data_IF_018918705711
#
_entry.id   IF_018918705711
#
_cell.length_a   1.000
_cell.length_b   1.000
_cell.length_c   1.000
_cell.angle_alpha   90.00
_cell.angle_beta   90.00
_cell.angle_gamma   90.00
#
_symmetry.space_group_name_H-M   'P 1'
#
loop_
_entity.id
_entity.type
_entity.pdbx_description
1 polymer ?
#
# COMPACT_ATOMS: atom_id res chain seq x y z
N UNK A 1 0.67 -16.20 1.30
CA UNK A 1 -0.20 -15.56 2.02
C UNK A 1 -1.72 -16.29 2.81
N UNK A 2 -2.27 -16.96 1.78
CA UNK A 2 -3.43 -17.80 1.70
C UNK A 2 -3.69 -18.76 3.20
N UNK A 3 -2.92 -19.35 3.38
CA UNK A 3 -2.68 -20.47 4.83
C UNK A 3 -2.84 -19.13 5.74
N UNK A 4 -2.37 -18.18 5.55
CA UNK A 4 -2.38 -16.78 6.90
C UNK A 4 -3.82 -16.08 7.17
N UNK A 5 -4.33 -16.26 5.80
CA UNK A 5 -5.68 -15.46 5.82
C UNK A 5 -6.58 -16.73 6.35
N UNK A 6 -6.26 -17.71 6.10
CA UNK A 6 -7.19 -18.54 6.54
C UNK A 6 -7.05 -18.59 8.25
N UNK A 7 -6.02 -18.99 8.73
CA UNK A 7 -5.85 -18.92 9.90
C UNK A 7 -6.36 -17.93 10.71
N UNK A 8 -6.10 -16.79 10.20
CA UNK A 8 -7.15 -15.59 10.67
C UNK A 8 -7.90 -15.44 11.02
N UNK A 9 -9.15 -15.84 9.66
CA UNK A 9 -10.26 -16.32 9.84
C UNK A 9 -10.91 -17.56 10.74
N UNK A 10 -10.35 -18.91 10.95
CA UNK A 10 -10.49 -19.79 11.54
C UNK A 10 -10.21 -19.62 12.71
N UNK A 11 -9.44 -19.05 13.38
CA UNK A 11 -9.30 -19.25 15.01
C UNK A 11 -9.85 -17.65 15.15
N UNK A 12 -10.58 -16.89 14.33
CA UNK A 12 -11.33 -15.14 14.72
C UNK A 12 -11.73 -14.81 16.17
N UNK A 13 -12.38 -15.95 16.75
CA UNK A 13 -13.04 -16.26 18.35
C UNK A 13 -11.87 -16.15 19.12
N UNK A 14 -10.59 -17.00 18.66
CA UNK A 14 -10.17 -17.25 19.93
C UNK A 14 -9.05 -15.78 19.95
N UNK A 15 -8.91 -15.07 18.78
CA UNK A 15 -7.91 -14.03 18.50
C UNK A 15 -8.75 -12.63 18.95
N UNK A 16 -10.17 -13.02 18.93
CA UNK A 16 -11.06 -11.50 19.50
C UNK A 16 -11.25 -11.63 20.93
N UNK A 17 -10.99 -12.84 21.68
CA UNK A 17 -11.24 -13.14 23.13
C UNK A 17 -9.94 -12.87 24.00
N UNK A 18 -8.79 -13.66 23.10
CA UNK A 18 -7.52 -13.45 23.33
C UNK A 18 -7.06 -11.84 23.83
N UNK A 19 -7.35 -10.59 22.50
CA UNK A 19 -6.59 -9.70 22.43
C UNK A 19 -8.23 -8.70 22.72
N UNK A 20 -9.21 -9.11 22.84
CA UNK A 20 -10.24 -8.23 23.20
C UNK A 20 -10.78 -6.93 21.82
N UNK A 21 -10.83 -7.76 21.15
CA UNK A 21 -11.05 -7.48 19.48
C UNK A 21 -12.57 -6.93 19.47
N UNK A 22 -12.95 -5.46 19.71
CA UNK A 22 -14.28 -5.28 19.24
C UNK A 22 -14.93 -5.60 17.74
N UNK A 23 -15.63 -6.24 17.40
CA UNK A 23 -16.48 -5.91 15.96
C UNK A 23 -15.98 -7.48 14.95
N UNK A 24 -14.98 -7.66 15.51
CA UNK A 24 -14.57 -8.86 14.30
C UNK A 24 -13.22 -9.04 13.66
N UNK A 25 -12.60 -10.00 13.75
CA UNK A 25 -11.14 -10.11 13.55
C UNK A 25 -11.32 -9.79 11.30
N UNK A 26 -10.31 -9.22 10.91
CA UNK A 26 -10.56 -9.24 9.38
C UNK A 26 -9.63 -9.81 9.29
N UNK A 27 -9.65 -11.10 8.23
CA UNK A 27 -8.21 -11.14 7.69
C UNK A 27 -7.09 -10.67 7.18
N UNK A 28 -7.99 -9.68 5.72
CA UNK A 28 -7.95 -8.80 4.94
C UNK A 28 -8.69 -7.74 4.46
N UNK A 29 -7.84 -6.36 4.65
CA UNK A 29 -8.56 -5.43 4.37
C UNK A 29 -7.74 -4.35 3.45
N UNK A 30 -8.33 -3.13 3.07
CA UNK A 30 -8.23 -2.48 1.84
C UNK A 30 -8.85 -1.26 1.31
N UNK A 31 -8.78 -0.23 0.79
CA UNK A 31 -9.77 0.89 -0.07
C UNK A 31 -9.95 1.03 -1.18
N UNK A 32 -10.44 0.51 -2.10
CA UNK A 32 -10.74 0.59 -3.70
C UNK A 32 -10.50 1.94 -4.04
N UNK A 33 -9.12 2.40 -4.83
CA UNK A 33 -8.51 3.41 -5.32
C UNK A 33 -8.26 4.71 -4.69
N UNK A 34 -7.64 4.22 -4.15
CA UNK A 34 -6.83 5.23 -2.82
C UNK A 34 -5.53 4.52 -2.78
N UNK A 35 -4.61 4.85 -3.90
CA UNK A 35 -3.20 5.04 -3.86
C UNK A 35 -2.99 4.01 -2.80
N UNK A 36 -2.27 4.04 -1.44
CA UNK A 36 -1.15 3.08 -1.24
C UNK A 36 -2.26 1.72 -0.74
N UNK A 37 -3.21 1.93 -0.07
CA UNK A 37 -4.35 1.39 0.33
C UNK A 37 -5.61 0.40 -0.55
N UNK A 38 -5.24 0.80 -1.78
CA UNK A 38 -5.81 -0.44 -2.71
C UNK A 38 -4.82 -1.99 -3.33
N UNK A 39 -5.51 -2.77 -3.32
CA UNK A 39 -5.21 -4.07 -3.69
C UNK A 39 -4.41 -4.35 -4.71
N UNK A 40 -4.67 -3.20 -6.23
CA UNK A 40 -3.22 -3.17 -7.12
C UNK A 40 -2.05 -3.08 -6.90
N UNK A 41 -1.78 -3.06 -5.38
CA UNK A 41 -0.01 -3.55 -5.53
C UNK A 41 0.09 -4.64 -5.06
N UNK A 42 -0.92 -5.82 -5.20
CA UNK A 42 -0.71 -7.24 -4.69
C UNK A 42 -0.32 -7.81 -6.29
N UNK A 43 -0.75 -7.40 -7.20
CA UNK A 43 -0.92 -7.50 -8.86
C UNK A 43 0.80 -7.99 -9.28
N UNK A 44 1.61 -6.84 -8.33
CA UNK A 44 3.24 -7.53 -8.49
C UNK A 44 3.28 -8.52 -8.04
N UNK A 45 2.85 -9.61 -7.47
CA UNK A 45 3.18 -10.98 -7.36
C UNK A 45 2.63 -11.71 -8.57
N UNK A 46 2.29 -11.67 -9.31
CA UNK A 46 1.64 -12.46 -10.59
C UNK A 46 2.24 -11.84 -12.37
N UNK A 47 2.34 -12.74 -12.72
CA UNK A 47 3.02 -12.71 -14.12
C UNK A 47 4.68 -12.34 -14.51
N UNK A 48 4.61 -11.32 -15.54
CA UNK A 48 6.26 -10.56 -15.35
C UNK A 48 6.22 -9.81 -14.29
N UNK A 49 5.02 -9.37 -13.41
CA UNK A 49 5.17 -8.58 -12.16
C UNK A 49 5.58 -6.65 -12.72
N UNK A 50 4.87 -6.65 -13.38
CA UNK A 50 5.12 -4.85 -13.71
C UNK A 50 3.74 -4.46 -13.03
N UNK A 51 2.75 -5.12 -11.99
CA UNK A 51 1.79 -4.49 -10.98
C UNK A 51 0.81 -3.81 -11.86
N UNK A 52 0.29 -3.24 -10.86
CA UNK A 52 -0.40 -2.03 -11.79
C UNK A 52 -0.73 -0.65 -10.39
N UNK A 53 -0.58 0.52 -11.32
CA UNK A 53 -0.72 1.51 -10.72
C UNK A 53 -2.31 2.36 -11.16
N UNK A 54 -2.52 3.69 -10.32
CA UNK A 54 -4.08 4.24 -10.46
C UNK A 54 -4.63 4.16 -11.84
N UNK A 55 -3.39 4.59 -12.66
CA UNK A 55 -3.33 4.56 -13.65
C UNK A 55 -3.14 4.01 -14.74
N UNK A 56 -3.29 2.29 -14.27
CA UNK A 56 -2.92 1.15 -14.80
C UNK A 56 -1.96 1.36 -15.78
N UNK A 57 -0.94 2.00 -16.37
CA UNK A 57 0.40 2.27 -16.78
C UNK A 57 1.10 1.65 -16.13
N UNK A 58 2.24 0.45 -16.69
CA UNK A 58 3.43 0.64 -16.44
C UNK A 58 4.45 0.74 -17.60
N UNK A 59 5.98 0.81 -16.77
CA UNK A 59 6.75 0.98 -18.02
C UNK A 59 7.91 -0.34 -17.79
N UNK A 60 8.07 -0.91 -18.90
CA UNK A 60 9.22 -2.55 -18.27
C UNK A 60 10.55 -1.82 -18.43
N UNK A 61 11.32 -3.21 -18.20
CA UNK A 61 12.82 -2.64 -18.22
C UNK A 61 13.11 -2.50 -19.65
N UNK A 62 12.82 -2.82 -20.14
CA UNK A 62 12.68 -2.56 -22.06
C UNK A 62 12.79 -1.05 -22.25
N UNK A 63 11.94 -0.22 -20.99
CA UNK A 63 11.07 1.17 -21.72
C UNK A 63 10.36 0.80 -22.48
N UNK A 64 9.55 0.16 -22.12
CA UNK A 64 7.49 -0.09 -23.39
C UNK A 64 7.17 -0.23 -22.41
N UNK A 65 5.95 0.74 -22.66
CA UNK A 65 5.08 1.78 -21.91
C UNK A 65 3.74 0.23 -22.13
N UNK A 66 3.02 -0.29 -21.58
CA UNK A 66 2.28 -1.21 -21.26
C UNK A 66 0.98 -0.72 -20.48
N UNK A 67 -0.13 -1.72 -21.02
CA UNK A 67 -1.57 -1.30 -20.24
C UNK A 67 -1.66 -2.53 -19.20
N UNK A 68 -1.80 -2.50 -17.54
CA UNK A 68 -1.47 -3.28 -16.87
C UNK A 68 -2.69 -4.64 -16.85
N UNK A 69 -3.75 -3.72 -17.16
CA UNK A 69 -5.15 -4.51 -17.14
C UNK A 69 -5.14 -5.79 -18.28
N UNK A 70 -4.20 -5.66 -19.18
CA UNK A 70 -4.20 -6.62 -20.58
C UNK A 70 -3.25 -7.43 -20.18
N UNK A 71 -2.46 -7.45 -19.32
CA UNK A 71 -1.36 -8.35 -19.37
C UNK A 71 -2.41 -9.70 -18.46
N UNK A 72 -1.49 -11.23 -18.37
CA UNK A 72 -2.04 -12.58 -18.03
C UNK A 72 -1.91 -12.33 -16.77
N UNK A 73 -0.81 -11.59 -16.16
CA UNK A 73 -0.43 -12.11 -14.81
C UNK A 73 -1.46 -10.61 -13.80
N UNK A 74 -1.90 -9.75 -14.42
CA UNK A 74 -3.09 -9.12 -14.12
C UNK A 74 -4.49 -9.69 -13.44
N UNK A 75 -4.80 -10.53 -14.37
CA UNK A 75 -5.98 -11.49 -14.91
C UNK A 75 -5.67 -12.48 -13.31
N UNK A 76 -4.55 -12.71 -13.12
CA UNK A 76 -4.37 -13.95 -12.60
C UNK A 76 -4.46 -13.41 -10.86
N UNK A 77 -3.97 -12.26 -11.01
CA UNK A 77 -4.22 -11.62 -9.51
C UNK A 77 -5.71 -11.44 -9.30
N UNK A 78 -6.33 -11.41 -10.29
CA UNK A 78 -7.65 -10.58 -10.32
C UNK A 78 -8.40 -11.86 -9.78
N UNK A 79 -8.27 -12.63 -10.45
CA UNK A 79 -8.59 -14.28 -9.86
C UNK A 79 -8.61 -14.79 -8.61
N UNK A 80 -7.17 -14.44 -8.01
CA UNK A 80 -6.77 -14.76 -6.64
C UNK A 80 -7.18 -13.98 -5.70
N UNK A 81 -7.83 -12.71 -5.96
CA UNK A 81 -8.53 -11.60 -5.25
C UNK A 81 -9.96 -12.21 -4.88
N UNK A 82 -10.33 -12.72 -6.26
CA UNK A 82 -12.16 -13.03 -6.51
C UNK A 82 -11.90 -14.64 -5.11
N UNK A 83 -11.03 -15.14 -5.67
CA UNK A 83 -10.77 -16.21 -4.65
C UNK A 83 -10.61 -16.30 -3.28
N UNK A 84 -10.46 -14.75 -2.62
CA UNK A 84 -10.11 -14.25 -1.71
C UNK A 84 -11.04 -13.92 -0.85
N UNK A 85 -12.23 -13.38 -1.52
CA UNK A 85 -13.37 -12.70 -1.55
C UNK A 85 -14.93 -13.47 -1.48
N UNK A 86 -14.35 -14.81 -2.02
CA UNK A 86 -15.45 -16.20 -1.85
C UNK A 86 -15.72 -16.75 -0.92
N UNK A 87 -14.09 -16.88 -0.42
CA UNK A 87 -13.51 -17.36 1.19
C UNK A 87 -13.66 -16.56 2.38
N UNK A 88 -14.29 -15.27 2.09
CA UNK A 88 -14.76 -15.09 3.06
C UNK A 88 -13.41 -14.08 4.30
N UNK A 89 -12.46 -14.23 2.91
CA UNK A 89 -11.15 -13.80 3.46
C UNK A 89 -10.77 -12.20 3.58
N UNK A 90 -11.66 -11.40 2.80
CA UNK A 90 -11.43 -10.01 2.75
C UNK A 90 -12.70 -9.41 3.21
N UNK A 91 -12.89 -7.86 3.87
CA UNK A 91 -13.48 -7.16 4.77
C UNK A 91 -14.45 -6.75 3.70
N UNK A 92 -15.98 -7.22 4.11
CA UNK A 92 -16.87 -6.89 3.32
C UNK A 92 -17.16 -5.44 2.74
N UNK A 93 -16.46 -4.60 3.67
CA UNK A 93 -16.68 -3.48 3.19
C UNK A 93 -15.41 -2.16 2.31
N UNK A 94 -14.48 -3.52 2.20
CA UNK A 94 -13.37 -2.91 1.59
C UNK A 94 -13.72 -2.52 0.40
N UNK A 95 -14.73 -2.69 -0.65
CA UNK A 95 -15.02 -1.78 -2.02
C UNK A 95 -15.66 -0.66 -1.68
N UNK A 96 -15.84 -0.19 -0.45
CA UNK A 96 -17.27 0.98 -0.23
C UNK A 96 -16.95 1.80 1.00
N UNK A 97 -16.03 1.10 2.13
CA UNK A 97 -15.19 1.70 3.03
C UNK A 97 -14.99 3.17 2.90
N UNK A 98 -14.74 4.33 3.60
CA UNK A 98 -13.68 5.68 3.72
C UNK A 98 -12.78 5.37 4.49
N UNK A 99 -11.63 6.47 4.52
CA UNK A 99 -10.73 5.77 4.66
C UNK A 99 -10.48 6.46 6.53
N UNK A 100 -11.88 7.20 7.10
CA UNK A 100 -12.23 7.20 7.83
C UNK A 100 -12.40 5.73 9.09
N UNK A 101 -13.23 5.28 7.76
CA UNK A 101 -13.95 3.95 8.97
C UNK A 101 -12.60 2.51 8.73
N UNK A 102 -11.67 2.72 7.81
CA UNK A 102 -10.61 2.14 7.64
C UNK A 102 -9.29 1.92 8.76
N UNK A 103 -9.05 3.12 9.05
CA UNK A 103 -8.60 3.37 9.94
C UNK A 103 -8.91 3.17 11.78
N UNK A 104 -10.32 3.19 11.66
CA UNK A 104 -10.88 3.18 13.27
C UNK A 104 -10.75 1.55 13.47
N UNK A 105 -11.27 0.79 12.43
CA UNK A 105 -10.95 -0.44 12.67
C UNK A 105 -9.34 -1.30 12.62
N UNK A 106 -8.86 -0.49 12.02
CA UNK A 106 -7.20 -0.65 12.24
C UNK A 106 -6.86 -0.33 13.68
N UNK A 107 -7.31 0.78 14.17
CA UNK A 107 -6.84 1.44 15.37
C UNK A 107 -7.37 0.19 16.72
N UNK A 108 -8.79 -0.82 16.15
CA UNK A 108 -9.44 -1.38 16.63
C UNK A 108 -8.67 -3.03 16.76
N UNK A 109 -7.06 -2.96 15.99
CA UNK A 109 -6.88 -4.05 15.83
C UNK A 109 -7.47 -5.61 15.53
N UNK A 110 -8.47 -5.56 14.48
CA UNK A 110 -9.32 -5.70 13.30
C UNK A 110 -8.52 -6.75 12.74
N UNK A 111 -7.34 -6.13 12.00
CA UNK A 111 -7.01 -6.08 10.93
C UNK A 111 -5.80 -7.66 10.98
N UNK A 112 -6.31 -8.39 10.20
CA UNK A 112 -4.77 -9.98 9.67
C UNK A 112 -3.57 -9.00 9.15
N UNK A 113 -4.08 -8.55 7.82
CA UNK A 113 -3.67 -7.55 6.94
C UNK A 113 -3.94 -6.63 6.39
N UNK A 114 -3.77 -5.63 6.06
CA UNK A 114 -3.87 -4.03 5.84
C UNK A 114 -3.24 -3.58 5.19
N UNK A 115 -2.84 -2.52 4.25
CA UNK A 115 -1.95 -1.41 3.34
C UNK A 115 -2.42 -0.33 3.81
N UNK A 116 -0.79 0.03 4.00
CA UNK A 116 -0.56 1.60 4.80
C UNK A 116 0.63 2.59 4.43
N UNK A 117 0.72 3.82 4.23
CA UNK A 117 2.58 4.63 3.74
C UNK A 117 2.84 4.67 4.94
N UNK A 118 2.03 4.41 6.40
CA UNK A 118 2.76 4.67 7.46
C UNK A 118 2.14 3.51 8.38
N UNK A 119 2.61 2.89 9.68
CA UNK A 119 1.78 2.20 10.50
C UNK A 119 0.89 2.72 11.20
N UNK A 120 1.69 4.30 11.48
CA UNK A 120 1.02 5.20 12.81
C UNK A 120 0.02 5.37 12.32
N UNK A 121 -0.62 5.41 11.04
CA UNK A 121 -2.32 5.54 10.71
C UNK A 121 -3.20 4.55 11.19
N UNK A 122 -2.83 3.33 11.23
CA UNK A 122 -3.52 2.37 11.31
C UNK A 122 -3.60 1.92 13.12
N UNK A 123 -1.93 1.74 13.59
CA UNK A 123 -1.59 1.49 15.34
C UNK A 123 -0.55 2.75 15.68
N UNK A 124 -0.95 3.03 16.83
CA UNK A 124 0.25 3.79 17.08
C UNK A 124 0.85 2.74 18.35
N UNK A 125 0.50 1.24 18.51
CA UNK A 125 1.64 0.43 19.29
C UNK A 125 2.28 -0.27 18.68
N UNK A 126 2.79 -1.20 17.92
CA UNK A 126 3.77 -1.63 17.70
C UNK A 126 3.40 -3.06 17.45
N UNK A 127 1.94 -3.32 16.84
CA UNK A 127 1.48 -4.66 17.24
C UNK A 127 1.46 -5.24 15.72
N UNK A 128 1.67 -4.14 15.03
CA UNK A 128 1.82 -4.55 13.48
C UNK A 128 2.89 -4.67 12.94
N UNK A 129 3.43 -5.03 12.32
CA UNK A 129 4.80 -5.00 11.30
C UNK A 129 4.66 -4.98 9.50
N UNK A 130 5.81 -4.52 9.36
CA UNK A 130 5.43 -4.04 7.89
C UNK A 130 6.17 -5.95 7.47
N UNK A 131 5.87 -5.66 6.48
CA UNK A 131 5.79 -7.03 5.50
C UNK A 131 6.54 -7.41 4.67
N UNK A 132 8.12 -7.95 4.28
CA UNK A 132 8.59 -7.66 3.01
C UNK A 132 7.36 -8.24 1.84
N UNK A 133 7.97 -6.95 0.50
CA UNK A 133 7.23 -8.08 -0.71
C UNK A 133 7.54 -9.31 -0.94
N UNK A 134 5.93 -9.50 -1.04
CA UNK A 134 5.29 -11.06 -1.32
C UNK A 134 6.15 -11.50 -2.58
N UNK A 135 6.18 -13.14 -2.67
CA UNK A 135 6.62 -13.57 -3.50
C UNK A 135 5.43 -14.48 -4.24
N UNK A 136 4.95 -14.15 -5.81
CA UNK A 136 4.13 -14.45 -6.47
C UNK A 136 4.50 -16.06 -6.85
N UNK A 137 3.15 -16.72 -7.33
CA UNK A 137 3.35 -18.54 -7.53
C UNK A 137 4.28 -18.66 -8.55
N UNK A 138 4.46 -18.17 -9.07
CA UNK A 138 5.86 -18.13 -10.23
C UNK A 138 7.48 -18.70 -9.49
N UNK A 139 7.34 -17.51 -8.52
CA UNK A 139 8.43 -17.23 -7.30
C UNK A 139 9.01 -15.92 -7.87
N UNK A 140 8.10 -14.80 -8.57
CA UNK A 140 8.46 -13.82 -9.02
C UNK A 140 8.25 -12.92 -7.37
N UNK A 141 9.38 -11.96 -7.26
CA UNK A 141 9.27 -10.71 -6.30
C UNK A 141 9.62 -9.77 -6.57
N UNK A 142 8.05 -8.85 -7.43
CA UNK A 142 8.39 -7.38 -8.33
C UNK A 142 8.38 -6.32 -7.09
N UNK A 143 9.40 -5.30 -7.04
CA UNK A 143 9.33 -4.48 -6.24
C UNK A 143 8.30 -3.12 -7.16
N UNK A 144 7.29 -3.01 -7.02
CA UNK A 144 7.36 -1.71 -8.04
C UNK A 144 7.16 -0.77 -6.87
N UNK A 145 7.70 0.52 -7.25
CA UNK A 145 7.54 1.70 -6.91
C UNK A 145 6.23 2.41 -7.56
N UNK A 146 5.49 2.23 -6.10
CA UNK A 146 3.98 3.13 -6.73
C UNK A 146 4.70 4.81 -6.35
N UNK A 147 4.47 5.25 -7.85
CA UNK A 147 4.65 6.08 -8.27
C UNK A 147 3.54 7.25 -8.02
N UNK A 148 3.07 7.83 -7.09
CA UNK A 148 1.95 8.77 -6.90
C UNK A 148 1.51 9.97 -7.97
N UNK A 149 2.99 10.27 -8.55
CA UNK A 149 2.98 11.64 -9.21
C UNK A 149 2.47 11.94 -10.44
N UNK A 150 1.86 12.33 -11.01
CA UNK A 150 1.08 11.95 -12.05
C UNK A 150 2.52 13.06 -12.83
N UNK A 151 3.31 13.37 -12.66
CA UNK A 151 5.03 13.81 -13.42
C UNK A 151 6.43 13.14 -12.99
N UNK A 152 6.45 11.93 -13.26
CA UNK A 152 7.79 11.32 -13.22
C UNK A 152 8.23 11.42 -11.95
N UNK A 153 8.15 11.30 -10.95
CA UNK A 153 8.31 11.12 -9.55
C UNK A 153 8.36 12.84 -8.87
N UNK A 154 8.18 13.77 -9.37
CA UNK A 154 7.92 14.82 -8.95
C UNK A 154 6.48 15.10 -8.36
N UNK A 155 6.55 15.27 -7.03
CA UNK A 155 5.03 15.36 -6.28
C UNK A 155 5.43 17.42 -6.34
N UNK A 156 4.18 18.13 -7.21
CA UNK A 156 4.79 19.39 -7.59
C UNK A 156 4.13 20.15 -6.34
N UNK A 157 4.60 20.93 -5.85
CA UNK A 157 3.97 21.95 -4.21
C UNK A 157 4.09 21.74 -3.07
N UNK A 158 4.66 20.42 -2.37
CA UNK A 158 5.08 19.91 -1.47
C UNK A 158 5.79 20.65 -0.48
N UNK A 159 7.10 21.68 -1.56
CA UNK A 159 7.37 22.65 -0.88
C UNK A 159 7.33 23.85 -1.52
N UNK A 160 6.99 24.97 -1.09
CA UNK A 160 6.83 26.08 -1.88
C UNK A 160 7.32 27.04 -0.95
N UNK A 161 7.55 28.39 -1.65
CA UNK A 161 7.90 30.11 -1.66
C UNK A 161 6.61 30.42 -1.83
N UNK A 162 5.92 31.06 -0.80
CA UNK A 162 4.95 31.98 -1.04
C UNK A 162 5.13 33.72 -1.56
N UNK A 163 4.29 34.06 -1.99
CA UNK A 163 4.48 35.65 -2.65
C UNK A 163 4.74 36.26 -1.10
N UNK A 164 4.64 36.17 -0.10
CA UNK A 164 4.79 37.03 1.09
C UNK A 164 6.12 36.30 1.65
N UNK A 165 6.87 35.98 0.85
CA UNK A 165 8.19 35.66 1.55
C UNK A 165 9.22 36.81 1.38
N UNK A 166 9.89 37.45 2.28
CA UNK A 166 10.72 38.50 1.96
C UNK A 166 11.85 38.51 1.32
N UNK A 167 12.21 37.14 1.37
CA UNK A 167 14.08 37.05 1.18
C UNK A 167 13.74 35.27 0.61
N UNK A 168 13.51 35.79 -0.83
CA UNK A 168 13.24 34.13 -1.64
C UNK A 168 14.50 33.94 -1.80
N UNK A 169 15.69 33.97 -1.68
CA UNK A 169 17.00 33.97 -1.78
C UNK A 169 17.58 33.05 -0.77
N UNK A 170 17.44 33.59 0.49
CA UNK A 170 18.04 33.18 1.50
C UNK A 170 16.76 31.77 2.12
N UNK A 171 15.76 32.00 1.82
CA UNK A 171 14.48 30.84 1.93
C UNK A 171 14.89 29.24 0.77
N UNK A 172 15.47 29.76 -0.40
CA UNK A 172 15.85 29.12 -1.49
C UNK A 172 17.15 28.31 -0.70
N UNK A 173 18.23 29.20 -0.49
CA UNK A 173 19.25 29.12 -0.05
C UNK A 173 19.11 27.99 1.50
N UNK A 174 18.20 27.95 1.98
CA UNK A 174 17.84 27.07 2.98
C UNK A 174 17.48 25.60 2.83
N UNK A 175 16.57 25.86 1.30
CA UNK A 175 15.78 24.75 1.40
C UNK A 175 16.85 23.49 0.33
N UNK A 176 18.17 24.57 -0.21
CA UNK A 176 18.80 23.84 -0.89
C UNK A 176 19.77 23.02 -0.17
N UNK A 177 20.29 23.82 1.41
CA UNK A 177 21.07 23.22 2.06
C UNK A 177 20.62 21.13 2.65
N UNK A 178 19.04 20.97 2.43
CA UNK A 178 18.59 19.86 2.86
C UNK A 178 18.45 19.06 2.27
N UNK A 179 19.55 19.70 0.53
CA UNK A 179 19.75 18.34 -0.47
C UNK A 179 21.48 18.08 -0.40
N UNK A 180 21.83 18.80 0.59
CA UNK A 180 23.13 18.75 0.86
C UNK A 180 23.71 17.03 1.24
N UNK A 181 24.96 16.72 0.54
CA UNK A 181 25.17 15.09 0.87
C UNK A 181 25.13 15.06 2.46
N UNK A 182 25.52 16.15 3.22
CA UNK A 182 25.76 15.97 4.76
C UNK A 182 24.46 15.32 5.67
N UNK A 183 23.48 16.03 5.08
CA UNK A 183 22.00 15.99 5.43
C UNK A 183 21.33 14.64 5.20
N UNK A 184 22.15 14.15 3.67
CA UNK A 184 21.21 12.26 3.11
C UNK A 184 21.49 12.22 4.63
N UNK A 185 20.63 10.94 5.59
CA UNK A 185 20.05 9.81 5.85
C UNK A 185 21.14 8.50 5.46
N UNK A 186 21.38 8.16 3.70
CA UNK A 186 22.27 7.66 2.81
C UNK A 186 24.16 8.14 3.50
N UNK A 187 24.07 9.10 4.26
CA UNK A 187 25.28 9.17 4.28
C UNK A 187 25.92 9.88 5.97
N UNK A 188 24.90 8.97 6.34
CA UNK A 188 25.44 9.33 8.40
C UNK A 188 25.21 7.87 9.08
#
# INVERSE_FOLDING_TARGET
ALPIFIAFRDHADELEKEFDIEGGVIPMSFIINNGDQDPAILMNGFGEGYGDTGDHFAVTDEGKVIYTPTQEGYKEGIEWLHKLVTEDLIDPEAFTQEWSTYVAKGKNHRYGLCFTWDIANIDNNTDYVMLPALTGPDGVRNITRQNNSETSGFDRGRCVLTSSCRDTALAAAWIDQMYAPIQSPQNN
#
